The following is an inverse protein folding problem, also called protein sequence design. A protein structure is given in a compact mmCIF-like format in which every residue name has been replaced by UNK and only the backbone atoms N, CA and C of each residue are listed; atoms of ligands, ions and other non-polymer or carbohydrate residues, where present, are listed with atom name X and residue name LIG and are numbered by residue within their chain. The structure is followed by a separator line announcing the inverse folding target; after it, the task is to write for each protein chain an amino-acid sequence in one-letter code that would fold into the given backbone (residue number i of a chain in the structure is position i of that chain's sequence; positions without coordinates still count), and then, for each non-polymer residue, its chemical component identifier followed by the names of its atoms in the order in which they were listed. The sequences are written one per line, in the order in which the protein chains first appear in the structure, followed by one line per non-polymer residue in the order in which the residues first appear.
data_IF_565228969571
#
_entry.id   IF_565228969571
#
_cell.length_a   1.000
_cell.length_b   1.000
_cell.length_c   1.000
_cell.angle_alpha   90.00
_cell.angle_beta   90.00
_cell.angle_gamma   90.00
#
_symmetry.space_group_name_H-M   'P 1'
#
loop_
_entity.id
_entity.type
_entity.pdbx_description
1 polymer ?
#
# COMPACT_ATOMS: atom_id res chain seq x y z
N UNK A 1 -2.75 -0.31 23.64
CA UNK A 1 -4.37 0.05 23.28
C UNK A 1 -4.36 -1.18 21.96
N UNK A 2 -4.79 -1.60 21.78
CA UNK A 2 -5.31 -2.49 20.24
C UNK A 2 -4.46 -1.59 18.87
N UNK A 3 -3.91 -2.18 18.26
CA UNK A 3 -3.79 -1.21 16.72
C UNK A 3 -5.00 -1.44 15.91
N UNK A 4 -5.05 -0.17 15.52
CA UNK A 4 -6.44 0.12 14.85
C UNK A 4 -5.97 -0.06 13.22
N UNK A 5 -6.23 -0.25 12.33
CA UNK A 5 -6.22 -0.21 10.55
C UNK A 5 -7.29 0.88 10.71
N UNK A 6 -6.70 2.23 9.92
CA UNK A 6 -7.21 3.47 9.54
C UNK A 6 -7.68 3.66 8.13
N UNK A 7 -7.06 3.28 7.35
CA UNK A 7 -7.01 2.91 6.08
C UNK A 7 -6.08 1.78 5.06
N UNK A 8 -6.61 1.44 4.35
CA UNK A 8 -5.37 0.67 3.03
C UNK A 8 -5.70 1.59 1.87
N UNK A 9 -4.63 1.61 1.10
CA UNK A 9 -5.01 1.96 -0.55
C UNK A 9 -3.65 0.57 -1.04
N UNK A 10 -3.51 0.99 -2.47
CA UNK A 10 -2.97 0.33 -3.70
C UNK A 10 -2.90 1.08 -4.73
N UNK A 11 -1.55 0.61 -4.99
CA UNK A 11 -1.15 1.21 -6.78
C UNK A 11 -0.37 0.24 -7.88
N UNK A 12 -1.63 0.35 -8.67
CA UNK A 12 -1.49 -1.29 -9.53
C UNK A 12 -1.78 -2.37 -9.18
N UNK A 13 -1.80 -2.59 -8.29
CA UNK A 13 -2.01 -3.96 -7.81
C UNK A 13 -3.79 -4.88 -7.78
N UNK A 14 -3.07 -5.76 -8.87
CA UNK A 14 -4.36 -6.66 -9.13
C UNK A 14 -5.43 -5.81 -10.17
N UNK A 15 -6.93 -5.41 -9.37
CA UNK A 15 -7.69 -5.01 -10.26
C UNK A 15 -8.14 -3.51 -9.78
N UNK A 16 -6.78 -2.73 -8.86
CA UNK A 16 -7.18 -1.77 -8.28
C UNK A 16 -5.90 -0.69 -9.43
N UNK A 17 -6.30 -0.05 -9.85
CA UNK A 17 -5.68 0.25 -11.23
C UNK A 17 -5.49 1.43 -10.88
N UNK A 18 -4.16 2.44 -10.93
CA UNK A 18 -4.00 3.77 -10.59
C UNK A 18 -2.67 4.01 -9.69
N UNK A 19 -3.00 5.12 -9.07
CA UNK A 19 -2.14 5.52 -7.57
C UNK A 19 -3.27 5.53 -6.53
N UNK A 20 -2.29 5.30 -5.43
CA UNK A 20 -2.92 5.28 -3.86
C UNK A 20 -4.25 6.21 -3.66
N UNK A 21 -4.00 7.10 -4.12
CA UNK A 21 -5.25 8.29 -4.04
C UNK A 21 -6.36 7.40 -4.81
N UNK A 22 -6.14 6.70 -6.07
CA UNK A 22 -7.40 6.39 -6.69
C UNK A 22 -8.07 4.84 -6.07
N UNK A 23 -7.35 4.28 -5.29
CA UNK A 23 -7.88 3.14 -4.66
C UNK A 23 -7.46 2.73 -3.06
N UNK A 24 -8.10 4.00 -2.34
CA UNK A 24 -8.37 3.81 -1.27
C UNK A 24 -9.50 3.54 -0.27
N UNK A 25 -9.49 2.61 0.67
CA UNK A 25 -10.38 2.43 1.59
C UNK A 25 -10.21 3.08 2.94
N UNK A 26 -11.02 3.71 3.46
CA UNK A 26 -11.00 4.40 4.56
C UNK A 26 -11.82 3.37 5.75
N UNK A 27 -11.42 3.57 7.05
CA UNK A 27 -11.89 2.34 7.74
C UNK A 27 -12.65 2.93 8.88
N UNK A 28 -13.43 3.04 9.26
CA UNK A 28 -14.14 3.31 10.89
C UNK A 28 -13.97 2.91 11.56
N UNK A 29 -14.25 3.23 12.90
CA UNK A 29 -14.54 2.77 14.55
C UNK A 29 -15.79 0.98 14.08
N UNK A 30 -16.20 0.37 14.74
CA UNK A 30 -17.20 -0.16 14.62
C UNK A 30 -16.90 -1.31 13.59
N UNK A 31 -18.13 -1.77 12.99
CA UNK A 31 -17.80 -2.75 11.64
C UNK A 31 -18.19 -2.38 10.76
N UNK A 32 -17.26 -2.56 10.16
CA UNK A 32 -16.66 -2.28 8.58
C UNK A 32 -17.52 -3.57 7.52
N UNK A 33 -18.43 -3.22 6.80
CA UNK A 33 -18.70 -4.27 5.51
C UNK A 33 -18.60 -3.61 3.88
N UNK A 34 -17.75 -4.90 3.80
CA UNK A 34 -17.66 -4.56 1.86
C UNK A 34 -18.13 -5.17 1.16
N UNK A 35 -18.90 -4.71 0.19
CA UNK A 35 -19.74 -5.45 -0.51
C UNK A 35 -19.45 -4.95 -1.96
N UNK A 36 -19.29 -5.78 -2.85
CA UNK A 36 -19.05 -5.60 -4.40
C UNK A 36 -19.37 -6.97 -4.78
N UNK A 37 -19.69 -7.02 -6.24
CA UNK A 37 -19.64 -8.07 -7.16
C UNK A 37 -18.26 -9.16 -7.14
N UNK A 38 -18.96 -10.79 -7.52
CA UNK A 38 -17.74 -11.55 -8.17
C UNK A 38 -16.69 -10.97 -8.72
N UNK A 39 -15.67 -10.85 -8.68
CA UNK A 39 -14.60 -10.59 -9.34
C UNK A 39 -14.30 -8.82 -9.43
N UNK A 40 -14.78 -8.57 -8.58
CA UNK A 40 -14.52 -6.58 -8.21
C UNK A 40 -13.64 -6.60 -7.61
N UNK A 41 -13.02 -7.65 -6.78
CA UNK A 41 -10.90 -7.37 -6.22
C UNK A 41 -11.70 -7.57 -4.76
N UNK A 42 -12.91 -8.19 -4.03
CA UNK A 42 -12.88 -8.50 -2.88
C UNK A 42 -11.38 -9.57 -2.19
N UNK A 43 -11.50 -10.61 -2.59
CA UNK A 43 -10.07 -11.31 -2.22
C UNK A 43 -8.99 -10.69 -2.38
N UNK A 44 -9.02 -9.77 -3.62
CA UNK A 44 -7.56 -9.08 -3.77
C UNK A 44 -7.12 -7.60 -2.61
N UNK A 45 -7.99 -7.41 -2.64
CA UNK A 45 -8.29 -6.72 -1.19
C UNK A 45 -7.88 -7.11 0.19
N UNK A 46 -8.07 -8.60 0.82
CA UNK A 46 -7.23 -9.34 1.35
C UNK A 46 -5.91 -9.87 0.98
N UNK A 47 -5.74 -9.67 -0.25
CA UNK A 47 -4.50 -10.36 -0.52
C UNK A 47 -2.94 -8.87 -0.39
N UNK A 48 -4.06 -8.21 -0.39
CA UNK A 48 -3.32 -7.06 -0.04
C UNK A 48 -2.94 -6.71 1.72
N UNK A 49 -3.81 -7.16 2.14
CA UNK A 49 -3.36 -6.97 4.14
C UNK A 49 -2.51 -8.34 3.81
N UNK A 50 -2.54 -9.16 2.82
CA UNK A 50 -1.69 -10.79 3.37
C UNK A 50 0.16 -10.10 3.09
N UNK A 51 0.02 -9.35 2.31
CA UNK A 51 1.08 -9.17 1.86
C UNK A 51 2.23 -7.95 2.69
N UNK A 52 0.88 -7.06 3.06
CA UNK A 52 1.92 -6.46 4.30
C UNK A 52 2.07 -6.89 5.47
N UNK A 53 1.17 -8.00 6.19
CA UNK A 53 1.45 -8.34 7.30
C UNK A 53 2.36 -9.66 7.25
N UNK A 54 2.20 -10.69 6.25
CA UNK A 54 2.83 -11.90 6.16
C UNK A 54 3.58 -12.10 5.07
N UNK A 55 4.08 -11.11 3.82
CA UNK A 55 4.56 -11.55 3.08
C UNK A 55 3.98 -12.52 2.05
N UNK A 56 3.03 -12.57 1.82
CA UNK A 56 1.77 -13.62 1.16
C UNK A 56 0.77 -12.91 0.26
N UNK A 57 0.73 -13.73 -0.84
CA UNK A 57 -0.92 -13.52 -1.70
C UNK A 57 -1.80 -13.85 -1.97
N UNK A 58 -3.08 -13.97 -1.43
CA UNK A 58 -4.38 -14.96 -2.04
C UNK A 58 -4.71 -15.70 -3.32
N UNK A 59 -4.12 -16.65 -3.86
CA UNK A 59 -4.51 -17.37 -5.16
C UNK A 59 -5.71 -18.38 -4.57
N UNK A 60 -6.88 -17.69 -5.47
CA UNK A 60 -8.03 -18.53 -5.49
C UNK A 60 -8.23 -19.62 -6.18
N UNK A 61 -7.31 -19.88 -7.00
CA UNK A 61 -7.29 -20.75 -8.22
C UNK A 61 -6.76 -21.78 -7.93
N UNK A 62 -5.74 -21.90 -6.76
CA UNK A 62 -4.72 -22.82 -5.81
C UNK A 62 -5.63 -24.26 -5.96
N UNK A 63 -5.19 -25.39 -6.20
CA UNK A 63 -5.71 -26.53 -5.60
C UNK A 63 -4.67 -26.97 -4.11
N UNK A 64 -5.01 -26.36 -2.96
CA UNK A 64 -3.87 -26.33 -2.11
C UNK A 64 -3.80 -25.54 -0.95
N UNK A 65 -2.95 -24.92 -0.39
CA UNK A 65 -2.54 -23.92 0.68
C UNK A 65 -2.88 -22.25 -0.85
N UNK A 66 -3.87 -21.78 -0.23
CA UNK A 66 -3.91 -20.26 -1.40
C UNK A 66 -2.92 -19.29 -0.82
N UNK A 67 -2.48 -19.52 0.03
CA UNK A 67 -1.11 -18.29 0.35
C UNK A 67 -0.08 -18.82 -0.59
N UNK A 68 0.43 -17.79 -1.56
CA UNK A 68 1.53 -17.96 -2.38
C UNK A 68 2.91 -17.00 -2.12
N UNK A 69 4.19 -17.09 -1.66
CA UNK A 69 4.61 -15.91 -1.59
C UNK A 69 4.91 -15.15 -2.81
N UNK A 70 4.96 -14.00 -2.23
CA UNK A 70 5.08 -13.05 -2.77
C UNK A 70 6.12 -12.87 -4.11
N UNK A 71 7.47 -13.60 -3.77
CA UNK A 71 8.53 -13.24 -4.64
C UNK A 71 8.58 -13.89 -6.33
N UNK A 72 7.47 -14.98 -6.02
CA UNK A 72 6.89 -15.50 -7.51
C UNK A 72 5.91 -15.38 -7.98
N UNK A 73 5.82 -14.12 -7.35
CA UNK A 73 3.95 -14.22 -8.03
C UNK A 73 4.16 -12.22 -8.21
N UNK A 74 5.45 -11.70 -8.38
CA UNK A 74 5.24 -10.00 -8.45
C UNK A 74 4.52 -9.79 -9.42
N UNK A 75 5.52 -10.20 -10.62
CA UNK A 75 4.80 -9.95 -12.34
C UNK A 75 2.65 -9.87 -12.13
N UNK A 76 2.29 -11.21 -11.74
CA UNK A 76 1.14 -11.26 -11.44
C UNK A 76 0.14 -10.42 -10.37
N UNK A 77 0.81 -9.74 -9.77
CA UNK A 77 0.12 -8.88 -8.87
C UNK A 77 0.17 -7.57 -9.28
N UNK A 78 0.53 -7.60 -10.61
CA UNK A 78 0.38 -5.43 -11.25
C UNK A 78 -0.61 -6.11 -12.20
N UNK A 79 -1.67 -4.78 -11.64
CA UNK A 79 -2.53 -4.64 -12.45
C UNK A 79 -2.63 -4.53 -14.11
N UNK A 80 -3.51 -5.73 -14.82
CA UNK A 80 -3.18 -5.66 -16.07
C UNK A 80 -3.70 -4.61 -17.12
N UNK A 81 -3.99 -3.19 -16.86
CA UNK A 81 -4.60 -2.55 -17.24
C UNK A 81 -3.05 -1.34 -17.03
N UNK A 82 -2.00 -1.58 -16.21
CA UNK A 82 -1.21 -0.79 -16.35
C UNK A 82 -0.08 -1.42 -16.90
N UNK A 83 -0.23 -3.03 -16.56
CA UNK A 83 0.88 -3.86 -17.29
C UNK A 83 0.32 -3.19 -19.16
N UNK A 84 -0.51 -3.20 -19.32
CA UNK A 84 -0.89 -2.72 -21.09
C UNK A 84 -0.59 -1.13 -21.37
N UNK A 85 -0.47 -0.11 -20.60
CA UNK A 85 -0.44 0.79 -20.50
C UNK A 85 1.25 1.57 -20.47
N UNK A 86 2.31 -0.03 -20.12
CA UNK A 86 3.39 0.43 -19.75
C UNK A 86 4.06 0.07 -21.14
N UNK A 87 4.89 1.06 -21.91
CA UNK A 87 5.92 1.07 -23.00
C UNK A 87 6.83 0.04 -22.85
N UNK A 88 7.57 -0.75 -23.28
CA UNK A 88 8.50 -1.42 -23.52
C UNK A 88 9.36 -0.45 -23.12
N UNK A 89 10.54 -1.24 -22.50
CA UNK A 89 11.84 -0.59 -21.09
C UNK A 89 11.03 0.78 -20.44
N UNK A 90 9.78 1.08 -20.15
CA UNK A 90 9.36 1.65 -19.15
C UNK A 90 9.06 0.70 -17.80
N UNK A 91 9.08 1.37 -16.67
CA UNK A 91 8.47 0.80 -15.39
C UNK A 91 7.58 1.16 -14.51
N UNK A 92 6.83 0.36 -13.84
CA UNK A 92 5.58 0.50 -13.22
C UNK A 92 5.54 0.06 -11.76
N UNK A 93 4.96 0.93 -11.05
CA UNK A 93 4.74 0.55 -9.49
C UNK A 93 3.75 -0.13 -9.59
N UNK A 94 4.01 -1.32 -8.50
CA UNK A 94 2.54 -1.99 -8.11
C UNK A 94 2.96 -2.07 -6.32
N UNK A 95 2.21 -1.62 -5.33
CA UNK A 95 1.90 -1.37 -4.02
C UNK A 95 1.14 -1.29 -3.28
N UNK A 96 1.48 -1.46 -1.80
CA UNK A 96 0.23 -1.36 -0.86
C UNK A 96 0.36 -0.76 0.17
N UNK A 97 -0.35 0.35 0.78
CA UNK A 97 0.11 1.35 1.70
C UNK A 97 -1.54 0.90 3.16
N UNK A 98 -0.61 0.87 3.85
CA UNK A 98 -1.35 0.49 5.07
C UNK A 98 -1.09 1.22 6.25
N UNK A 99 -2.20 2.44 6.49
CA UNK A 99 -2.24 3.42 7.90
C UNK A 99 -3.05 2.40 9.42
N UNK A 100 -2.17 2.29 10.39
CA UNK A 100 -3.02 2.68 10.95
C UNK A 100 -2.56 3.07 12.74
N UNK A 101 -3.70 2.92 13.82
CA UNK A 101 -3.22 4.00 15.01
C UNK A 101 -2.73 2.67 16.19
N UNK A 102 -1.84 3.18 16.63
CA UNK A 102 -1.74 2.47 18.31
C UNK A 102 -1.48 3.72 19.57
N UNK A 103 -2.19 3.78 20.26
CA UNK A 103 -2.24 4.23 21.57
C UNK A 103 -2.65 6.31 20.99
N UNK A 104 -1.31 6.79 20.90
CA UNK A 104 -1.50 8.21 20.40
C UNK A 104 -0.25 8.23 18.94
N UNK A 105 0.38 7.43 18.35
CA UNK A 105 0.91 7.30 17.12
C UNK A 105 0.27 6.99 15.96
N UNK A 106 0.16 7.20 14.69
CA UNK A 106 -0.37 6.77 13.38
C UNK A 106 1.33 6.19 12.84
N UNK A 107 0.98 4.96 12.21
CA UNK A 107 1.77 4.36 11.31
C UNK A 107 1.39 4.05 10.18
N UNK A 108 2.64 4.25 9.23
CA UNK A 108 2.34 3.97 7.73
C UNK A 108 3.90 2.46 7.45
N UNK A 109 2.94 1.72 6.65
CA UNK A 109 3.67 0.99 6.00
C UNK A 109 3.29 0.91 4.63
N UNK A 110 4.36 1.28 3.75
CA UNK A 110 4.46 0.81 2.10
C UNK A 110 4.98 -0.04 2.16
N UNK A 111 4.60 -0.99 1.22
CA UNK A 111 5.42 -2.62 0.56
C UNK A 111 5.20 -1.60 -0.86
N UNK A 112 5.78 -1.71 -1.71
CA UNK A 112 5.54 -2.22 -2.95
C UNK A 112 7.70 -2.67 -3.96
N UNK A 113 6.88 -2.89 -5.28
CA UNK A 113 8.39 -2.99 -6.15
C UNK A 113 7.60 -1.96 -7.29
N UNK A 114 8.96 -1.92 -8.29
CA UNK A 114 9.20 -1.80 -9.62
C UNK A 114 8.82 -2.71 -10.62
N UNK A 115 8.90 -2.71 -11.47
CA UNK A 115 8.81 -3.70 -12.54
C UNK A 115 8.85 -3.36 -13.72
N UNK A 116 9.97 -3.72 -14.94
CA UNK A 116 10.39 -3.30 -15.79
C UNK A 116 9.61 -4.26 -17.31
N UNK A 117 9.27 -3.77 -17.83
CA UNK A 117 8.67 -4.41 -19.72
C UNK A 117 9.67 -4.81 -19.91
N UNK A 118 10.35 -5.57 -20.35
CA UNK A 118 11.58 -6.10 -21.12
C UNK A 118 11.53 -6.15 -22.65
N UNK A 119 9.85 -6.39 -23.09
CA UNK A 119 9.72 -6.80 -24.50
C UNK A 119 8.13 -6.14 -25.02
N UNK A 120 7.42 -6.35 -25.91
CA UNK A 120 7.02 -5.88 -26.71
C UNK A 120 5.52 -7.07 -27.18
N UNK A 121 6.16 -8.05 -26.30
CA UNK A 121 5.00 -9.56 -26.29
C UNK A 121 3.78 -9.07 -25.30
N UNK A 122 2.56 -10.20 -25.55
CA UNK A 122 1.92 -10.27 -24.63
C UNK A 122 2.05 -9.20 -23.34
N UNK A 123 1.42 -8.43 -22.64
CA UNK A 123 1.86 -7.51 -21.48
C UNK A 123 1.54 -7.97 -20.61
N UNK A 124 0.70 -9.20 -20.94
CA UNK A 124 0.22 -10.24 -19.60
C UNK A 124 1.04 -11.10 -19.41
N UNK A 125 1.96 -11.94 -20.06
CA UNK A 125 2.86 -13.13 -19.94
C UNK A 125 3.99 -12.05 -18.55
N UNK A 126 3.88 -13.24 -17.66
CA UNK A 126 5.15 -12.62 -16.25
C UNK A 126 6.36 -12.55 -16.93
N UNK A 127 7.01 -13.33 -18.16
CA UNK A 127 8.39 -13.82 -18.95
C UNK A 127 8.80 -12.02 -19.27
N UNK A 128 7.97 -11.48 -19.82
CA UNK A 128 8.15 -10.29 -20.21
C UNK A 128 8.52 -8.88 -19.26
N UNK A 129 8.51 -9.23 -17.67
CA UNK A 129 8.81 -8.33 -16.59
C UNK A 129 9.99 -8.27 -16.04
N UNK A 130 10.39 -8.18 -16.01
CA UNK A 130 11.97 -7.62 -14.85
C UNK A 130 11.20 -7.11 -13.68
N UNK A 131 11.01 -7.37 -12.14
CA UNK A 131 10.45 -7.35 -11.37
C UNK A 131 11.93 -7.16 -10.60
N UNK A 132 11.70 -6.01 -10.06
CA UNK A 132 12.60 -5.46 -9.04
C UNK A 132 12.36 -6.37 -7.32
N UNK A 133 13.46 -6.24 -6.28
CA UNK A 133 12.63 -6.48 -5.10
C UNK A 133 11.70 -5.95 -4.35
N UNK A 134 11.38 -6.13 -3.07
CA UNK A 134 10.28 -5.22 -2.54
C UNK A 134 11.47 -4.42 -1.64
N UNK A 135 10.80 -3.35 -1.75
CA UNK A 135 10.93 -2.18 -0.90
C UNK A 135 9.89 -2.21 0.30
N UNK A 136 10.25 -2.02 1.75
CA UNK A 136 9.33 -1.46 2.51
C UNK A 136 9.17 -0.23 3.18
N UNK A 137 8.43 0.87 2.85
CA UNK A 137 8.77 2.00 4.04
C UNK A 137 8.00 1.79 4.95
N UNK A 138 8.05 2.71 5.88
CA UNK A 138 7.47 2.46 7.34
C UNK A 138 7.85 3.58 8.14
N UNK A 139 6.95 4.69 8.10
CA UNK A 139 6.72 6.08 8.91
C UNK A 139 6.32 6.18 10.02
N UNK A 140 6.34 6.85 10.95
CA UNK A 140 5.56 7.01 12.64
C UNK A 140 5.32 8.54 12.73
N UNK A 141 4.51 8.54 13.32
CA UNK A 141 3.69 10.21 13.58
C UNK A 141 3.20 9.88 15.10
N UNK A 142 3.81 11.04 15.66
CA UNK A 142 3.43 11.38 17.33
C UNK A 142 1.92 12.36 17.14
N UNK A 143 0.82 12.08 17.51
CA UNK A 143 -0.33 12.49 17.13
C UNK A 143 -0.23 14.25 18.17
N UNK A 144 -0.08 13.74 19.64
CA UNK A 144 -0.16 14.43 20.68
C UNK A 144 0.71 15.53 20.26
N UNK A 145 2.11 15.85 19.60
CA UNK A 145 3.13 16.72 18.99
C UNK A 145 2.57 17.71 17.86
N UNK A 146 1.14 17.25 17.40
CA UNK A 146 0.56 18.37 16.35
C UNK A 146 -0.74 18.97 17.33
N UNK A 147 -1.07 18.37 18.47
CA UNK A 147 -2.30 19.11 18.82
C UNK A 147 -1.69 20.06 19.92
N UNK A 148 -0.50 20.41 20.35
CA UNK A 148 0.41 21.15 20.76
C UNK A 148 1.90 22.12 20.27
N UNK A 149 1.08 22.79 19.28
CA UNK A 149 2.30 23.90 18.93
C UNK A 149 3.15 24.06 20.48
N UNK A 150 4.22 24.19 20.55
CA UNK A 150 4.76 24.60 21.74
C UNK A 150 4.36 25.96 22.20
N UNK A 151 3.87 26.19 23.53
CA UNK A 151 3.70 27.01 23.59
C UNK A 151 5.03 27.84 24.21
N UNK A 152 5.09 28.83 23.22
CA UNK A 152 6.19 30.10 24.30
C UNK A 152 5.79 31.32 24.82
N UNK A 153 5.33 30.25 25.91
CA UNK A 153 5.02 31.51 26.92
C UNK A 153 6.44 31.10 28.38
N UNK A 154 7.13 31.70 28.68
CA UNK A 154 7.05 32.68 29.21
C UNK A 154 8.93 33.52 29.04
N UNK A 155 8.72 34.82 28.84
CA UNK A 155 9.44 35.63 29.73
C UNK A 155 10.92 36.11 29.24
N UNK A 156 11.28 37.23 28.13
CA UNK A 156 12.01 38.18 29.09
C UNK A 156 11.60 39.00 28.44
N UNK A 157 10.98 40.10 29.09
CA UNK A 157 11.02 41.33 28.43
C UNK A 157 12.13 42.26 28.30
N UNK A 158 11.98 43.16 26.81
CA UNK A 158 12.46 43.47 26.41
C UNK A 158 13.01 44.75 27.33
N UNK A 159 14.48 45.22 27.16
CA UNK A 159 14.98 46.94 27.70
C UNK A 159 16.04 47.06 26.60
N UNK A 160 15.09 48.02 26.08
CA UNK A 160 16.13 49.03 24.82
C UNK A 160 16.73 49.97 26.20
N UNK A 161 18.42 50.00 25.60
CA UNK A 161 18.86 50.83 26.07
C UNK A 161 19.86 50.93 24.69
N UNK A 162 19.92 52.39 24.39
CA UNK A 162 20.71 53.39 23.37
C UNK A 162 22.04 52.86 22.81
#
# INVERSE_FOLDING_TARGET
MPSIINSISMSNFFNYYGEYEDNIYEFNSGLNVIVADNGAGKTKLFSAFCWVLKDEVINSDATGDKNISVDNYKAYMISDKAKNETLTNNEVKCGVRINFSEDHYEYEIEKYFWAKRINDSSPTNPENWFCHSIETKISKKDLILLCNPPYFRTGIQASFQI
#
